data_IF_676649626966
#
_entry.id   IF_676649626966
#
_cell.length_a   1.000
_cell.length_b   1.000
_cell.length_c   1.000
_cell.angle_alpha   90.00
_cell.angle_beta   90.00
_cell.angle_gamma   90.00
#
_symmetry.space_group_name_H-M   'P 1'
#
loop_
_entity.id
_entity.type
_entity.pdbx_description
1 polymer ?
#
# COMPACT_ATOMS: atom_id res chain seq x y z
N UNK A 1 -25.64 8.49 -7.12
CA UNK A 1 -24.27 8.88 -7.17
C UNK A 1 -22.94 8.78 -6.23
N UNK A 2 -22.24 8.03 -6.49
CA UNK A 2 -21.25 7.09 -5.48
C UNK A 2 -20.72 8.75 -4.99
N UNK A 3 -20.56 8.78 -3.64
CA UNK A 3 -19.70 10.22 -3.09
C UNK A 3 -18.16 10.36 -3.37
N UNK A 4 -17.24 9.00 -3.72
CA UNK A 4 -16.19 9.27 -4.13
C UNK A 4 -15.95 9.80 -5.18
N UNK A 5 -16.87 9.31 -6.35
CA UNK A 5 -16.68 10.15 -7.90
C UNK A 5 -17.04 11.49 -8.16
N UNK A 6 -17.90 12.00 -6.57
CA UNK A 6 -18.44 13.17 -6.36
C UNK A 6 -17.85 14.27 -5.81
N UNK A 7 -16.87 13.98 -5.11
CA UNK A 7 -15.80 14.55 -4.73
C UNK A 7 -15.05 14.73 -5.66
N UNK A 8 -14.33 13.71 -6.71
CA UNK A 8 -13.80 13.79 -7.95
C UNK A 8 -14.20 14.63 -8.69
N UNK A 9 -14.90 14.67 -8.68
CA UNK A 9 -16.04 16.08 -9.81
C UNK A 9 -15.76 17.38 -9.54
N UNK A 10 -15.80 17.83 -8.10
CA UNK A 10 -15.54 18.75 -7.33
C UNK A 10 -14.18 19.37 -7.27
N UNK A 11 -13.35 18.82 -6.95
CA UNK A 11 -11.39 18.56 -7.12
C UNK A 11 -11.57 19.15 -8.70
N UNK A 12 -12.08 17.87 -9.83
CA UNK A 12 -11.41 18.42 -11.23
C UNK A 12 -12.76 19.78 -11.49
N UNK A 13 -13.41 19.83 -10.99
CA UNK A 13 -13.74 21.31 -10.91
C UNK A 13 -13.38 22.74 -10.58
N UNK A 14 -12.40 22.45 -9.43
CA UNK A 14 -11.45 23.12 -8.64
C UNK A 14 -10.43 23.54 -9.52
N UNK A 15 -10.20 22.62 -10.71
CA UNK A 15 -8.79 23.00 -11.44
C UNK A 15 -8.94 23.01 -12.77
N UNK A 16 -10.18 23.25 -12.94
CA UNK A 16 -10.61 23.95 -14.61
C UNK A 16 -11.01 22.52 -15.31
N UNK A 17 -10.73 21.42 -14.72
CA UNK A 17 -10.96 20.56 -15.72
C UNK A 17 -12.53 19.81 -15.35
N UNK A 18 -13.31 19.90 -17.23
CA UNK A 18 -14.31 19.16 -16.81
C UNK A 18 -14.55 17.97 -17.35
N UNK A 19 -14.01 16.72 -17.03
CA UNK A 19 -13.61 15.39 -17.37
C UNK A 19 -12.46 14.90 -16.82
N UNK A 20 -12.11 13.36 -16.92
CA UNK A 20 -11.13 12.78 -16.47
C UNK A 20 -11.13 11.51 -17.12
N UNK A 21 -9.90 11.07 -17.85
CA UNK A 21 -10.05 9.68 -18.13
C UNK A 21 -9.07 8.93 -16.72
N UNK A 22 -9.83 7.73 -16.21
CA UNK A 22 -9.30 6.56 -15.09
C UNK A 22 -8.64 5.65 -15.72
N UNK A 23 -7.37 5.57 -15.95
CA UNK A 23 -7.09 3.79 -16.45
C UNK A 23 -6.09 2.95 -15.39
N UNK A 24 -5.76 3.89 -13.72
CA UNK A 24 -5.18 2.77 -13.10
C UNK A 24 -6.14 1.70 -12.61
N UNK A 25 -6.31 0.31 -12.85
CA UNK A 25 -7.35 -0.26 -12.14
C UNK A 25 -7.53 -0.04 -10.23
N UNK A 26 -6.91 -0.10 -9.73
CA UNK A 26 -6.79 0.59 -7.89
C UNK A 26 -7.65 1.68 -7.77
N UNK A 27 -7.49 2.61 -8.60
CA UNK A 27 -8.24 4.03 -8.82
C UNK A 27 -9.47 3.82 -9.09
N UNK A 28 -9.76 2.60 -10.44
CA UNK A 28 -11.25 2.24 -11.37
C UNK A 28 -11.92 1.31 -9.99
N UNK A 29 -11.19 0.28 -9.18
CA UNK A 29 -11.85 -0.11 -8.11
C UNK A 29 -11.75 0.87 -6.84
N UNK A 30 -11.58 1.62 -6.42
CA UNK A 30 -11.41 2.38 -5.57
C UNK A 30 -12.72 3.78 -5.50
N UNK A 31 -13.20 3.71 -7.04
CA UNK A 31 -14.35 4.87 -7.19
C UNK A 31 -15.79 4.04 -7.45
N UNK A 32 -15.34 3.42 -7.84
CA UNK A 32 -16.57 2.28 -8.58
C UNK A 32 -16.74 0.52 -7.90
N UNK A 33 -16.04 0.21 -7.42
CA UNK A 33 -16.51 -1.19 -6.74
C UNK A 33 -15.81 -2.18 -8.09
N UNK A 34 -15.58 -1.77 -9.11
CA UNK A 34 -15.20 -2.42 -10.50
C UNK A 34 -14.25 -3.37 -10.88
N UNK A 35 -13.83 -4.66 -10.82
CA UNK A 35 -12.32 -4.96 -10.77
C UNK A 35 -12.67 -6.16 -12.28
N UNK A 36 -12.28 -5.25 -13.13
CA UNK A 36 -12.38 -5.79 -15.01
C UNK A 36 -11.74 -4.96 -15.35
N UNK A 37 -10.50 -5.39 -16.64
CA UNK A 37 -9.92 -4.52 -17.36
C UNK A 37 -10.92 -3.26 -18.24
N UNK A 38 -10.65 -2.27 -18.59
CA UNK A 38 -11.38 -0.88 -18.81
C UNK A 38 -10.38 0.39 -18.46
N UNK A 39 -11.70 1.12 -18.35
CA UNK A 39 -11.24 2.92 -18.25
C UNK A 39 -12.43 3.59 -17.93
N UNK A 40 -12.36 3.91 -17.03
CA UNK A 40 -13.42 4.92 -16.35
C UNK A 40 -13.17 6.05 -17.27
N UNK A 41 -14.36 6.55 -17.35
CA UNK A 41 -14.59 7.97 -18.27
C UNK A 41 -15.27 8.76 -17.00
N UNK A 42 -15.10 9.94 -16.91
CA UNK A 42 -15.33 10.89 -15.69
C UNK A 42 -15.85 11.90 -16.59
N UNK A 43 -17.06 12.38 -17.06
CA UNK A 43 -17.69 13.11 -18.22
C UNK A 43 -18.71 14.43 -17.52
N UNK A 44 -18.88 15.49 -18.46
CA UNK A 44 -19.33 16.45 -17.95
C UNK A 44 -21.11 15.74 -17.20
N UNK A 45 -21.30 15.28 -18.13
CA UNK A 45 -22.77 14.67 -17.74
C UNK A 45 -22.79 13.46 -17.35
N UNK A 46 -21.84 12.33 -17.58
CA UNK A 46 -22.24 10.84 -16.91
C UNK A 46 -20.84 10.14 -16.83
N UNK A 47 -20.50 9.38 -15.92
CA UNK A 47 -19.48 8.19 -15.63
C UNK A 47 -19.64 6.98 -16.82
N UNK A 48 -18.64 6.94 -17.37
CA UNK A 48 -18.94 5.81 -18.72
C UNK A 48 -17.64 4.76 -17.98
N UNK A 49 -17.97 3.37 -17.92
CA UNK A 49 -16.89 2.10 -17.52
C UNK A 49 -16.81 1.89 -18.99
N UNK A 50 -15.48 1.80 -20.07
CA UNK A 50 -15.24 1.07 -21.30
C UNK A 50 -14.85 -0.18 -21.37
N UNK A 51 -15.26 -0.92 -21.72
CA UNK A 51 -14.72 -2.38 -21.14
C UNK A 51 -14.91 -3.36 -22.31
N UNK A 52 -14.21 -4.43 -22.92
CA UNK A 52 -14.69 -5.42 -23.82
C UNK A 52 -15.86 -6.75 -23.27
N UNK A 53 -15.64 -7.53 -24.26
CA UNK A 53 -17.02 -8.68 -24.19
C UNK A 53 -16.80 -9.38 -23.09
N UNK A 54 -15.59 -9.43 -22.59
CA UNK A 54 -14.82 -10.68 -21.33
C UNK A 54 -15.74 -10.23 -20.16
N UNK A 55 -16.23 -9.11 -19.84
CA UNK A 55 -16.46 -8.17 -18.61
C UNK A 55 -17.56 -7.74 -18.76
N UNK A 56 -18.54 -7.08 -19.90
CA UNK A 56 -19.53 -6.22 -19.98
C UNK A 56 -20.81 -6.73 -18.95
N UNK A 57 -21.00 -8.11 -19.20
CA UNK A 57 -21.98 -8.57 -18.51
C UNK A 57 -21.72 -8.53 -16.62
N UNK A 58 -20.36 -9.34 -16.46
CA UNK A 58 -20.13 -8.50 -15.04
C UNK A 58 -20.16 -7.70 -14.62
N UNK A 59 -19.76 -6.38 -15.07
CA UNK A 59 -19.87 -5.16 -15.02
C UNK A 59 -21.32 -4.12 -14.64
N UNK A 60 -21.89 -5.21 -15.61
CA UNK A 60 -23.57 -4.84 -15.63
C UNK A 60 -24.21 -5.47 -14.50
N UNK A 61 -24.03 -6.80 -14.24
CA UNK A 61 -24.09 -7.44 -12.79
C UNK A 61 -23.91 -6.70 -11.60
N UNK A 62 -22.60 -6.24 -11.23
CA UNK A 62 -22.41 -5.33 -9.96
C UNK A 62 -22.93 -4.20 -10.24
N UNK A 63 -23.27 -3.57 -11.22
CA UNK A 63 -23.06 -1.95 -11.39
C UNK A 63 -25.03 -1.81 -11.38
N UNK A 64 -25.10 -0.53 -10.13
CA UNK A 64 -26.57 -0.27 -9.68
C UNK A 64 -26.94 1.24 -10.26
N UNK A 65 -28.28 1.30 -10.60
CA UNK A 65 -28.41 2.90 -10.89
C UNK A 65 -28.02 3.96 -10.19
N UNK A 66 -27.70 3.32 -8.58
CA UNK A 66 -27.31 4.34 -7.53
C UNK A 66 -25.87 4.56 -7.77
N UNK A 67 -25.07 3.65 -8.14
CA UNK A 67 -23.50 4.40 -8.93
C UNK A 67 -23.59 5.42 -9.68
N UNK A 68 -24.42 5.59 -11.05
CA UNK A 68 -24.32 6.29 -11.96
C UNK A 68 -23.34 5.96 -13.18
N UNK A 69 -22.86 5.36 -13.14
CA UNK A 69 -22.18 4.75 -14.08
C UNK A 69 -22.63 3.86 -15.20
N UNK A 70 -22.45 4.06 -16.37
CA UNK A 70 -22.85 3.21 -17.31
C UNK A 70 -22.11 2.25 -18.22
N UNK A 71 -22.00 1.38 -18.23
CA UNK A 71 -21.15 0.30 -19.27
C UNK A 71 -21.29 0.30 -20.20
N UNK A 72 -20.01 0.26 -21.44
CA UNK A 72 -20.28 0.03 -22.99
C UNK A 72 -19.14 -0.86 -22.93
N UNK A 73 -19.78 -1.77 -23.97
CA UNK A 73 -18.78 -2.61 -24.95
C UNK A 73 -17.78 -1.99 -25.91
N UNK A 74 -16.74 -1.70 -26.09
CA UNK A 74 -15.96 -1.04 -26.46
C UNK A 74 -16.33 -1.63 -28.22
N UNK A 75 -16.47 -2.65 -28.43
CA UNK A 75 -16.50 -3.35 -29.75
C UNK A 75 -17.75 -2.94 -30.44
N UNK A 76 -19.39 -2.03 -29.53
CA UNK A 76 -20.28 -1.48 -30.12
C UNK A 76 -19.92 -0.39 -30.35
N UNK A 77 -19.01 0.45 -29.96
CA UNK A 77 -19.08 1.83 -30.36
C UNK A 77 -18.16 1.90 -31.73
N UNK A 78 -18.73 3.33 -32.27
CA UNK A 78 -17.80 3.78 -33.51
C UNK A 78 -17.16 4.87 -32.85
N UNK A 79 -16.43 5.71 -33.76
CA UNK A 79 -15.35 6.53 -33.64
C UNK A 79 -16.46 7.55 -33.17
N UNK A 80 -17.30 8.10 -33.89
CA UNK A 80 -17.98 8.87 -33.21
C UNK A 80 -18.90 9.12 -31.64
N UNK A 81 -18.78 7.79 -31.18
CA UNK A 81 -19.23 7.94 -30.39
C UNK A 81 -17.81 8.01 -28.97
N UNK A 82 -16.66 7.57 -29.25
CA UNK A 82 -15.62 8.23 -28.54
C UNK A 82 -15.63 9.41 -28.86
N UNK A 83 -15.61 10.18 -29.71
CA UNK A 83 -15.21 11.56 -30.18
C UNK A 83 -16.53 12.96 -29.29
N UNK A 84 -17.73 11.76 -29.26
CA UNK A 84 -18.84 12.82 -27.99
C UNK A 84 -18.53 12.51 -26.91
N UNK A 85 -17.66 11.55 -26.16
CA UNK A 85 -17.85 11.78 -24.83
C UNK A 85 -17.49 12.84 -23.81
N UNK A 86 -16.27 13.85 -24.40
CA UNK A 86 -16.04 14.95 -24.41
C UNK A 86 -15.82 16.26 -25.02
N UNK A 87 -16.80 15.67 -25.88
CA UNK A 87 -17.05 17.26 -26.82
C UNK A 87 -17.34 18.45 -25.91
N UNK A 88 -17.88 18.75 -24.87
CA UNK A 88 -18.16 19.99 -24.16
C UNK A 88 -16.98 19.95 -23.31
N UNK A 89 -15.89 19.25 -23.10
CA UNK A 89 -14.84 19.15 -22.27
C UNK A 89 -13.62 20.27 -22.99
N UNK A 90 -13.18 21.41 -22.34
CA UNK A 90 -12.00 21.84 -23.15
C UNK A 90 -10.90 21.08 -22.60
N UNK A 91 -10.95 20.85 -21.16
CA UNK A 91 -9.80 20.21 -20.45
C UNK A 91 -9.85 19.12 -19.64
N UNK A 92 -9.57 17.71 -20.03
CA UNK A 92 -9.30 16.58 -19.56
C UNK A 92 -8.28 16.14 -19.02
N UNK A 93 -8.28 15.91 -17.43
CA UNK A 93 -7.55 15.02 -16.50
C UNK A 93 -6.97 13.24 -17.03
N UNK A 94 -6.08 13.63 -16.83
CA UNK A 94 -5.58 11.79 -17.01
C UNK A 94 -4.41 11.73 -15.46
N UNK A 95 -3.93 10.00 -15.41
CA UNK A 95 -3.46 9.75 -14.26
C UNK A 95 -1.88 9.94 -15.02
N UNK A 96 -1.07 10.81 -14.56
CA UNK A 96 0.34 10.93 -15.16
C UNK A 96 1.33 9.60 -15.07
N UNK A 97 1.32 9.52 -13.28
CA UNK A 97 1.86 8.08 -12.97
C UNK A 97 1.74 6.80 -13.29
N UNK A 98 0.02 6.83 -14.24
CA UNK A 98 0.46 5.26 -14.98
C UNK A 98 -0.35 5.24 -16.07
N UNK A 99 -0.73 6.24 -16.62
CA UNK A 99 -0.63 6.62 -18.56
C UNK A 99 0.37 6.52 -19.28
N UNK A 100 0.77 5.33 -19.86
CA UNK A 100 1.95 5.55 -20.60
C UNK A 100 1.73 6.06 -21.90
N UNK A 101 3.07 7.21 -22.30
CA UNK A 101 3.03 8.24 -23.43
C UNK A 101 2.28 7.56 -24.67
N UNK A 102 2.62 6.66 -25.18
CA UNK A 102 1.59 5.90 -25.97
C UNK A 102 0.33 5.64 -26.19
N UNK A 103 -0.50 5.40 -24.76
CA UNK A 103 -1.72 5.64 -24.40
C UNK A 103 -2.58 7.01 -24.23
N UNK A 104 -1.24 8.29 -23.89
CA UNK A 104 -2.34 9.61 -23.74
C UNK A 104 -1.79 9.78 -25.27
N UNK A 105 -1.21 9.68 -26.09
CA UNK A 105 -1.51 10.37 -27.29
C UNK A 105 -2.80 9.57 -28.49
N UNK A 106 -2.59 8.08 -27.85
CA UNK A 106 -3.73 7.20 -28.57
C UNK A 106 -4.99 7.93 -28.05
N UNK A 107 -5.44 8.35 -26.80
CA UNK A 107 -6.48 8.78 -25.74
C UNK A 107 -6.68 10.18 -26.17
N UNK A 108 -5.70 11.42 -26.51
CA UNK A 108 -6.08 12.51 -27.43
C UNK A 108 -6.68 12.57 -28.61
N UNK A 109 -5.92 11.56 -29.54
CA UNK A 109 -6.67 11.08 -30.53
C UNK A 109 -8.22 10.88 -30.67
N UNK A 110 -8.00 9.27 -30.22
CA UNK A 110 -9.20 8.68 -30.42
C UNK A 110 -10.64 9.69 -29.33
N UNK A 111 -10.41 10.26 -28.41
CA UNK A 111 -11.35 11.08 -28.01
C UNK A 111 -11.48 12.42 -28.01
N UNK A 112 -10.67 12.82 -29.23
CA UNK A 112 -10.44 13.98 -29.73
C UNK A 112 -10.41 15.28 -27.96
N UNK A 113 -9.58 15.09 -27.35
CA UNK A 113 -9.07 16.18 -26.43
C UNK A 113 -8.40 17.20 -26.57
N UNK A 114 -8.45 18.39 -26.51
CA UNK A 114 -7.70 19.36 -26.52
C UNK A 114 -6.66 19.65 -25.94
N UNK A 115 -6.83 19.74 -24.48
CA UNK A 115 -6.21 19.96 -23.60
C UNK A 115 -6.14 18.62 -22.92
N UNK A 116 -4.89 17.70 -22.71
CA UNK A 116 -4.95 16.67 -21.86
C UNK A 116 -4.15 16.88 -20.33
N UNK A 117 -4.85 16.94 -19.40
CA UNK A 117 -3.82 17.21 -18.47
C UNK A 117 -3.19 16.75 -17.35
N UNK A 118 -2.42 16.72 -16.28
CA UNK A 118 -1.90 15.90 -15.33
C UNK A 118 -2.82 15.93 -14.47
N UNK A 119 -2.86 15.31 -13.36
CA UNK A 119 -4.25 15.73 -12.17
C UNK A 119 -3.50 15.23 -10.48
N UNK A 120 -2.07 15.19 -10.60
CA UNK A 120 -0.86 15.38 -9.81
C UNK A 120 -1.54 14.48 -8.87
N UNK A 121 -2.13 13.18 -8.99
CA UNK A 121 -2.54 12.07 -8.30
C UNK A 121 -3.76 12.15 -7.77
N UNK A 122 -4.54 13.02 -7.78
CA UNK A 122 -5.76 13.54 -7.02
C UNK A 122 -6.71 12.73 -6.74
N UNK A 123 -6.55 11.07 -7.24
CA UNK A 123 -7.62 9.34 -6.46
C UNK A 123 -6.41 9.19 -5.56
N UNK A 124 -5.08 9.28 -5.95
CA UNK A 124 -4.27 8.52 -5.07
C UNK A 124 -4.56 9.72 -3.61
N UNK A 125 -4.54 11.21 -3.95
CA UNK A 125 -4.60 11.91 -2.35
C UNK A 125 -5.83 11.81 -1.90
N UNK A 126 -7.37 11.30 -2.37
CA UNK A 126 -8.48 10.94 -1.74
C UNK A 126 -8.38 9.83 -1.07
N UNK A 127 -7.68 8.53 -1.80
CA UNK A 127 -7.05 7.48 -1.00
C UNK A 127 -6.49 7.35 0.07
N UNK A 128 -5.71 8.61 0.45
CA UNK A 128 -5.26 8.68 1.56
C UNK A 128 -5.85 8.69 2.88
N UNK A 129 -7.22 9.10 2.70
CA UNK A 129 -8.06 9.56 4.20
C UNK A 129 -9.39 8.18 4.17
N UNK A 130 -9.11 7.44 4.65
CA UNK A 130 -9.75 5.91 4.64
C UNK A 130 -11.02 6.28 5.31
N UNK A 131 -12.21 5.70 4.43
CA UNK A 131 -13.43 5.72 5.28
C UNK A 131 -13.97 4.42 6.20
N UNK A 132 -14.30 4.63 6.88
CA UNK A 132 -15.07 3.11 8.09
C UNK A 132 -15.22 1.79 7.59
N UNK A 133 -15.69 2.04 6.29
CA UNK A 133 -15.49 0.43 5.66
C UNK A 133 -14.36 -0.10 5.18
N UNK A 134 -13.36 0.99 4.93
CA UNK A 134 -11.95 0.80 4.34
C UNK A 134 -11.19 0.46 5.79
N UNK A 135 -11.28 1.06 6.66
CA UNK A 135 -11.05 0.85 7.99
C UNK A 135 -10.90 -0.67 8.06
N UNK A 136 -12.56 -0.88 8.13
CA UNK A 136 -12.87 -2.17 8.96
C UNK A 136 -11.85 -3.52 7.74
N UNK A 137 -12.22 -3.27 6.72
CA UNK A 137 -10.75 -4.32 5.65
C UNK A 137 -9.56 -4.15 5.86
N UNK A 138 -8.90 -3.08 6.03
CA UNK A 138 -7.68 -2.69 6.62
C UNK A 138 -7.37 -3.53 8.27
N UNK A 139 -8.24 -3.63 8.64
CA UNK A 139 -8.17 -4.16 10.36
C UNK A 139 -8.45 -5.84 10.24
N UNK A 140 -8.81 -5.93 9.32
CA UNK A 140 -9.23 -7.74 9.22
C UNK A 140 -8.16 -8.04 8.37
N UNK A 141 -7.26 -7.64 7.82
CA UNK A 141 -5.97 -7.68 6.94
C UNK A 141 -4.80 -7.99 8.10
N UNK A 142 -4.73 -6.74 8.84
CA UNK A 142 -3.66 -7.20 10.31
C UNK A 142 -4.11 -8.60 10.87
N UNK A 143 -5.37 -8.08 11.26
CA UNK A 143 -5.94 -9.30 11.88
C UNK A 143 -5.32 -10.87 11.74
N UNK A 144 -5.29 -11.11 10.11
CA UNK A 144 -4.98 -12.18 9.52
C UNK A 144 -3.26 -12.12 9.96
N UNK A 145 -2.91 -11.11 9.07
CA UNK A 145 -1.58 -10.93 9.29
C UNK A 145 -0.92 -11.20 11.17
N UNK A 146 -0.96 -10.59 11.99
CA UNK A 146 -1.43 -11.31 13.32
C UNK A 146 -1.28 -12.56 13.88
N UNK A 147 -2.43 -13.25 13.23
CA UNK A 147 -2.53 -14.55 13.40
C UNK A 147 -1.51 -15.40 12.94
N UNK A 148 -1.17 -14.83 11.56
CA UNK A 148 0.20 -15.84 11.04
C UNK A 148 0.84 -15.66 11.90
N UNK A 149 1.79 -14.67 12.08
CA UNK A 149 2.79 -14.58 13.27
C UNK A 149 3.12 -15.12 14.40
N UNK A 150 1.89 -15.92 15.38
CA UNK A 150 1.42 -16.11 16.23
C UNK A 150 1.21 -17.83 15.60
N UNK A 151 1.07 -17.97 14.83
CA UNK A 151 1.54 -19.89 13.88
C UNK A 151 2.60 -19.92 13.73
N UNK A 152 3.78 -18.99 13.30
CA UNK A 152 4.66 -18.99 13.01
C UNK A 152 5.90 -19.02 14.26
N UNK A 153 5.34 -18.59 15.18
CA UNK A 153 6.24 -18.77 16.51
C UNK A 153 6.06 -20.47 16.53
N UNK A 154 5.35 -21.25 16.49
CA UNK A 154 5.52 -22.32 16.77
C UNK A 154 5.71 -23.21 15.60
N UNK A 155 5.57 -22.73 14.74
CA UNK A 155 5.95 -23.45 13.40
C UNK A 155 7.56 -23.32 12.39
N UNK A 156 8.24 -22.53 12.71
CA UNK A 156 9.51 -22.03 12.58
C UNK A 156 10.46 -22.68 13.34
N UNK A 157 11.42 -24.04 12.92
CA UNK A 157 12.55 -24.62 13.37
C UNK A 157 13.86 -24.06 13.00
N UNK A 158 14.86 -24.44 13.64
CA UNK A 158 16.28 -24.61 13.12
C UNK A 158 16.03 -25.94 12.02
N UNK A 159 16.98 -25.61 10.89
CA UNK A 159 16.98 -26.44 9.84
C UNK A 159 15.83 -26.31 8.80
N UNK A 160 14.90 -25.41 9.23
CA UNK A 160 14.04 -25.12 7.83
C UNK A 160 14.51 -24.02 6.50
N UNK A 161 14.35 -24.08 5.98
CA UNK A 161 14.81 -22.73 4.98
C UNK A 161 13.72 -21.60 5.16
N UNK A 162 14.49 -20.39 4.34
CA UNK A 162 13.45 -19.17 4.17
C UNK A 162 12.33 -19.50 3.08
N UNK A 163 12.74 -19.93 2.23
CA UNK A 163 11.65 -20.19 1.71
C UNK A 163 10.27 -21.15 2.19
N UNK A 164 10.78 -22.39 2.69
CA UNK A 164 9.33 -23.17 3.58
C UNK A 164 8.75 -22.30 4.54
N UNK A 165 9.71 -21.34 5.29
CA UNK A 165 8.59 -20.38 5.83
C UNK A 165 7.90 -19.41 5.27
N UNK A 166 8.32 -18.61 3.96
CA UNK A 166 7.68 -18.18 3.22
C UNK A 166 6.18 -18.97 2.60
N UNK A 167 6.65 -19.83 2.07
CA UNK A 167 5.55 -20.97 1.48
C UNK A 167 4.49 -20.80 2.43
N UNK A 168 4.68 -21.45 3.84
CA UNK A 168 3.61 -21.33 4.86
C UNK A 168 2.65 -20.16 5.47
N UNK A 169 3.46 -18.82 5.40
CA UNK A 169 2.73 -17.17 5.24
C UNK A 169 1.87 -17.63 4.22
N UNK A 170 2.40 -18.02 2.90
CA UNK A 170 1.04 -17.72 2.08
C UNK A 170 -0.15 -18.39 2.27
N UNK A 171 -0.01 -19.89 2.45
CA UNK A 171 -0.63 -21.08 2.70
C UNK A 171 -1.37 -20.77 3.80
N UNK A 172 -0.80 -19.64 4.77
CA UNK A 172 -1.72 -20.10 6.13
C UNK A 172 -2.69 -18.06 6.02
N UNK A 173 -2.16 -17.21 5.09
CA UNK A 173 -2.82 -15.99 4.32
C UNK A 173 -4.03 -16.70 4.07
N UNK A 174 -4.31 -17.42 2.42
CA UNK A 174 -5.24 -18.18 1.94
C UNK A 174 -6.10 -19.04 2.45
N UNK A 175 -5.56 -20.09 3.71
CA UNK A 175 -6.49 -20.92 4.21
C UNK A 175 -7.59 -19.68 5.24
N UNK A 176 -6.90 -18.26 5.58
CA UNK A 176 -7.27 -17.66 7.17
C UNK A 176 -8.46 -16.31 6.26
N UNK A 177 -8.57 -16.69 4.63
CA UNK A 177 -9.45 -15.85 3.69
C UNK A 177 -8.87 -14.81 3.80
N UNK A 178 -7.52 -14.42 3.43
CA UNK A 178 -7.17 -13.29 2.62
C UNK A 178 -7.07 -13.39 1.36
N UNK A 179 -7.21 -12.53 0.23
CA UNK A 179 -7.37 -12.79 -1.29
C UNK A 179 -6.05 -13.12 -2.21
N UNK A 180 -4.96 -12.47 -1.50
CA UNK A 180 -3.57 -12.85 -1.81
C UNK A 180 -2.36 -12.00 -0.93
N UNK A 181 -1.59 -12.52 -1.31
CA UNK A 181 -0.16 -11.63 -0.84
C UNK A 181 -0.29 -10.41 -0.69
N UNK A 182 -0.61 -9.19 -0.39
CA UNK A 182 0.00 -7.82 -0.19
C UNK A 182 1.71 -7.53 -0.56
N UNK A 183 2.39 -8.39 -1.44
CA UNK A 183 3.63 -7.83 -1.52
C UNK A 183 4.62 -9.64 -1.02
N UNK A 184 6.06 -9.36 -1.88
CA UNK A 184 6.38 -10.60 -1.79
C UNK A 184 7.01 -10.38 -0.72
N UNK A 185 6.56 -12.26 -0.07
CA UNK A 185 6.78 -12.11 1.67
C UNK A 185 8.26 -12.00 1.72
N UNK A 186 8.90 -11.51 2.74
CA UNK A 186 10.70 -11.33 2.97
C UNK A 186 10.47 -12.29 4.31
N UNK A 187 11.25 -13.30 3.86
CA UNK A 187 11.80 -14.14 5.04
C UNK A 187 13.54 -13.80 4.89
N UNK A 188 14.39 -13.15 5.55
CA UNK A 188 15.66 -13.24 5.59
C UNK A 188 16.06 -13.42 7.21
N UNK A 189 17.13 -14.52 7.01
CA UNK A 189 17.60 -15.42 8.16
C UNK A 189 19.66 -14.55 8.25
N UNK A 190 20.25 -14.55 9.11
CA UNK A 190 21.17 -14.10 9.54
C UNK A 190 21.79 -13.09 8.65
N UNK A 191 22.88 -13.77 7.62
CA UNK A 191 23.76 -12.92 6.97
C UNK A 191 22.67 -11.73 6.00
N UNK A 192 21.93 -13.15 5.41
CA UNK A 192 20.32 -12.52 4.55
C UNK A 192 19.79 -11.11 4.92
N UNK A 193 19.47 -10.97 5.94
CA UNK A 193 18.74 -9.92 6.93
C UNK A 193 19.26 -9.00 7.01
N UNK A 194 20.51 -9.04 6.25
CA UNK A 194 21.39 -7.64 6.27
C UNK A 194 20.91 -6.81 4.91
N UNK A 195 20.15 -7.33 3.89
CA UNK A 195 19.36 -6.94 2.97
C UNK A 195 18.12 -6.41 3.19
N UNK A 196 17.93 -5.38 2.92
CA UNK A 196 16.45 -4.94 3.38
C UNK A 196 15.08 -5.08 2.56
N UNK A 197 16.03 -5.66 0.87
CA UNK A 197 14.72 -5.84 0.36
C UNK A 197 15.07 -7.97 0.01
N UNK A 198 15.60 -8.55 0.70
CA UNK A 198 15.68 -9.92 0.64
C UNK A 198 14.89 -11.16 0.35
N UNK A 199 15.22 -11.58 -1.10
CA UNK A 199 13.96 -12.85 -1.19
C UNK A 199 14.75 -14.33 -0.44
N UNK A 200 13.33 -14.92 -0.29
CA UNK A 200 13.33 -16.10 0.51
C UNK A 200 14.58 -16.74 -0.39
N UNK A 201 15.49 -17.81 0.35
CA UNK A 201 16.26 -18.28 -0.41
C UNK A 201 16.41 -20.02 -0.03
N UNK A 202 16.99 -21.13 -0.36
CA UNK A 202 17.23 -22.09 0.50
C UNK A 202 18.15 -22.43 1.42
N UNK A 203 18.67 -21.13 2.09
CA UNK A 203 19.62 -20.94 3.18
C UNK A 203 18.54 -21.81 4.64
N UNK A 204 19.55 -22.16 5.11
CA UNK A 204 18.88 -23.20 6.39
C UNK A 204 18.51 -22.30 7.39
N UNK A 205 17.72 -22.10 7.90
CA UNK A 205 17.90 -21.53 9.74
C UNK A 205 18.72 -22.03 10.82
N UNK A 206 19.77 -21.50 11.02
CA UNK A 206 20.77 -21.94 11.88
C UNK A 206 21.11 -21.26 13.31
N UNK A 207 20.97 -22.07 14.88
CA UNK A 207 20.97 -21.16 16.03
C UNK A 207 21.53 -19.62 15.93
N UNK A 208 20.57 -18.71 16.78
CA UNK A 208 21.52 -17.50 16.90
C UNK A 208 21.01 -16.72 15.83
N UNK A 209 20.33 -17.35 14.29
CA UNK A 209 20.17 -16.19 13.53
C UNK A 209 18.94 -15.25 13.79
N UNK A 210 19.20 -13.98 13.56
CA UNK A 210 17.80 -13.23 13.15
C UNK A 210 17.23 -13.14 11.89
N UNK A 211 15.97 -13.12 12.70
CA UNK A 211 15.16 -13.76 10.90
C UNK A 211 14.53 -12.53 11.15
N UNK A 212 14.28 -11.70 9.94
CA UNK A 212 13.52 -10.32 9.75
C UNK A 212 12.45 -11.65 8.40
N UNK A 213 11.21 -11.43 9.24
CA UNK A 213 9.75 -11.44 8.53
C UNK A 213 9.44 -10.56 8.25
N UNK A 214 9.00 -10.07 7.07
CA UNK A 214 7.94 -9.41 6.16
C UNK A 214 7.00 -9.64 5.51
N UNK A 215 6.15 -9.33 5.80
CA UNK A 215 4.65 -9.93 5.52
C UNK A 215 3.37 -9.27 5.46
N UNK A 216 2.71 -9.33 4.53
CA UNK A 216 0.96 -8.34 4.44
C UNK A 216 -0.07 -9.40 3.47
N UNK A 217 -0.98 -9.42 3.93
CA UNK A 217 -1.88 -9.60 3.26
C UNK A 217 -2.85 -8.66 2.37
N UNK A 218 -3.94 -9.36 1.88
CA UNK A 218 -5.06 -8.62 1.17
C UNK A 218 -6.18 -9.05 1.60
N UNK A 219 -7.16 -8.10 2.54
CA UNK A 219 -8.89 -8.77 2.78
C UNK A 219 -9.33 -7.74 1.88
N UNK A 220 -10.10 -8.17 0.68
CA UNK A 220 -11.41 -7.46 -0.07
C UNK A 220 -10.48 -6.57 -0.70
N UNK A 221 -9.28 -6.56 -1.20
CA UNK A 221 -8.30 -5.94 -1.71
C UNK A 221 -7.27 -4.41 -1.06
N UNK A 222 -7.45 -4.87 0.53
CA UNK A 222 -6.90 -3.95 1.00
C UNK A 222 -5.91 -4.68 1.79
N UNK A 223 -4.53 -3.97 1.83
CA UNK A 223 -3.33 -4.38 2.00
C UNK A 223 -2.93 -4.48 3.93
N UNK A 224 -2.84 -5.43 4.35
CA UNK A 224 -2.12 -5.54 5.61
C UNK A 224 -0.43 -5.15 5.91
N UNK A 225 0.03 -4.52 6.38
CA UNK A 225 2.05 -4.55 6.59
C UNK A 225 2.43 -4.85 7.83
N UNK A 226 3.56 -5.45 7.83
CA UNK A 226 4.20 -6.20 9.39
C UNK A 226 5.43 -6.31 9.20
N UNK A 227 6.75 -6.28 9.63
CA UNK A 227 8.21 -6.69 10.10
C UNK A 227 7.99 -6.76 11.45
N UNK A 228 8.54 -8.12 11.81
CA UNK A 228 9.30 -8.62 12.90
C UNK A 228 10.39 -9.26 12.07
N UNK A 229 11.59 -9.14 13.40
CA UNK A 229 12.83 -9.85 14.07
C UNK A 229 12.54 -10.64 14.84
N UNK A 230 12.56 -11.76 14.85
CA UNK A 230 12.57 -12.96 15.83
C UNK A 230 14.18 -13.87 15.72
N UNK A 231 14.40 -14.55 17.00
CA UNK A 231 15.50 -15.77 16.48
C UNK A 231 15.34 -16.75 16.54
N UNK A 232 16.52 -17.74 16.43
CA UNK A 232 16.46 -19.08 15.98
C UNK A 232 16.79 -19.66 17.54
N UNK A 233 16.39 -20.05 18.27
CA UNK A 233 16.89 -20.89 19.66
C UNK A 233 17.56 -20.18 20.66
N UNK A 234 18.26 -18.93 20.35
CA UNK A 234 18.63 -18.05 21.34
C UNK A 234 19.00 -16.75 20.49
N UNK A 235 19.14 -15.34 21.23
CA UNK A 235 19.54 -13.96 21.13
C UNK A 235 20.60 -13.38 21.19
N UNK A 236 21.65 -13.32 19.74
CA UNK A 236 22.98 -13.11 20.07
C UNK A 236 23.33 -12.04 20.74
N UNK A 237 24.22 -11.95 21.83
CA UNK A 237 24.78 -10.36 22.67
C UNK A 237 24.64 -9.19 21.45
N UNK A 238 25.11 -9.37 20.60
CA UNK A 238 25.77 -8.34 19.63
C UNK A 238 24.81 -8.15 18.77
N UNK A 239 23.66 -8.57 18.62
CA UNK A 239 22.24 -8.10 18.12
C UNK A 239 21.60 -7.21 18.71
N UNK A 240 21.73 -7.41 20.24
CA UNK A 240 20.29 -7.01 21.30
C UNK A 240 21.02 -5.70 21.43
N UNK A 241 21.86 -4.62 21.28
CA UNK A 241 21.95 -3.50 20.81
C UNK A 241 21.63 -2.92 20.22
N UNK A 242 21.14 -3.17 18.68
CA UNK A 242 21.06 -2.72 17.34
C UNK A 242 19.19 -3.12 17.94
N UNK A 243 18.90 -4.19 17.95
CA UNK A 243 17.65 -4.54 18.05
C UNK A 243 16.56 -3.37 19.35
N UNK A 244 17.46 -3.17 20.06
CA UNK A 244 16.73 -2.01 21.23
C UNK A 244 16.82 -1.03 20.45
N UNK A 245 17.87 -0.76 19.75
CA UNK A 245 17.95 1.12 19.10
C UNK A 245 16.31 0.85 18.12
N UNK A 246 16.39 -0.44 17.36
CA UNK A 246 15.71 -0.06 16.35
C UNK A 246 14.12 -0.21 16.95
N UNK A 247 13.85 -1.13 18.25
CA UNK A 247 12.75 -0.66 18.53
C UNK A 247 12.04 0.17 19.52
N UNK A 248 13.27 0.91 20.43
CA UNK A 248 13.46 2.38 20.51
C UNK A 248 13.12 3.26 19.61
N UNK A 249 13.24 3.69 18.35
CA UNK A 249 12.85 4.18 17.21
C UNK A 249 11.76 3.57 17.10
N UNK A 250 10.78 2.72 16.76
CA UNK A 250 10.03 2.17 15.97
C UNK A 250 8.69 2.74 17.51
N UNK A 251 8.89 2.13 18.52
CA UNK A 251 8.21 3.01 19.67
C UNK A 251 7.98 4.39 19.98
N UNK A 252 9.01 5.56 19.78
CA UNK A 252 9.19 6.43 19.44
C UNK A 252 8.22 6.86 18.01
N UNK A 253 8.52 6.96 17.33
CA UNK A 253 7.97 7.28 16.37
C UNK A 253 6.48 6.98 16.04
N UNK A 254 6.09 5.52 16.52
CA UNK A 254 4.04 5.32 16.93
C UNK A 254 3.65 6.21 17.73
N UNK A 255 4.56 6.37 18.76
CA UNK A 255 4.05 7.60 20.17
C UNK A 255 3.57 9.34 19.87
N UNK A 256 4.42 9.44 19.02
CA UNK A 256 4.72 10.59 18.36
C UNK A 256 3.76 10.77 16.93
N UNK A 257 2.85 9.76 15.96
CA UNK A 257 2.34 9.76 14.91
C UNK A 257 0.70 10.42 15.58
N UNK A 258 0.18 10.95 15.07
CA UNK A 258 -1.05 11.39 15.26
C UNK A 258 -1.62 12.91 13.90
N UNK A 259 -2.32 12.94 14.22
CA UNK A 259 -3.05 14.34 13.42
C UNK A 259 -2.07 15.51 13.41
N UNK A 260 -1.89 15.99 12.34
CA UNK A 260 -0.84 17.24 12.41
C UNK A 260 0.45 16.97 12.97
N UNK A 261 1.34 15.77 13.02
CA UNK A 261 2.56 15.39 13.11
C UNK A 261 3.03 15.39 11.89
N UNK A 262 3.73 16.17 11.32
CA UNK A 262 5.02 16.32 10.26
C UNK A 262 5.84 14.92 10.40
N UNK A 263 6.01 14.33 8.97
CA UNK A 263 6.82 13.14 8.38
C UNK A 263 8.42 13.49 8.54
N UNK A 264 8.46 15.04 7.79
CA UNK A 264 9.51 15.03 7.89
C UNK A 264 10.51 15.50 8.90
N UNK A 265 9.83 15.59 10.45
CA UNK A 265 10.46 16.03 11.99
C UNK A 265 10.65 14.35 11.83
N UNK A 266 9.79 13.43 11.88
CA UNK A 266 9.87 12.37 12.31
C UNK A 266 10.45 11.39 12.00
N UNK A 267 10.87 11.78 10.67
CA UNK A 267 12.09 10.91 9.77
C UNK A 267 13.69 11.34 10.37
N UNK A 268 13.47 12.75 10.05
CA UNK A 268 14.78 12.91 10.74
C UNK A 268 15.53 12.96 12.38
N UNK A 269 14.20 12.84 12.86
CA UNK A 269 14.26 12.45 14.01
C UNK A 269 15.00 11.01 14.38
N UNK A 270 14.49 9.84 13.78
CA UNK A 270 15.25 8.66 13.33
C UNK A 270 16.55 8.58 12.94
N UNK A 271 16.61 9.60 11.55
CA UNK A 271 17.75 9.18 11.03
C UNK A 271 18.88 9.89 11.68
N UNK A 272 18.57 11.17 12.62
CA UNK A 272 19.76 11.22 13.31
C UNK A 272 19.70 10.60 14.73
N UNK A 273 19.01 9.68 15.38
CA UNK A 273 19.51 8.87 16.38
C UNK A 273 20.66 7.28 15.90
N UNK A 274 20.17 7.72 14.63
CA UNK A 274 21.07 5.87 13.84
C UNK A 274 22.13 6.82 14.29
N UNK A 275 22.42 7.76 13.13
CA UNK A 275 23.91 8.81 12.94
C UNK A 275 24.63 8.99 14.12
N UNK A 276 24.23 8.87 15.36
CA UNK A 276 24.38 9.12 16.72
C UNK A 276 25.02 8.32 17.10
N UNK A 277 24.02 7.10 16.44
CA UNK A 277 24.83 5.32 17.07
C UNK A 277 25.92 5.28 16.02
N UNK A 278 25.95 5.77 14.78
CA UNK A 278 26.96 5.29 14.09
C UNK A 278 26.46 4.22 12.88
N UNK A 279 25.48 4.29 12.31
CA UNK A 279 23.91 3.44 11.44
C UNK A 279 23.98 4.60 10.47
N UNK A 280 23.27 4.25 9.55
CA UNK A 280 22.68 4.72 8.16
C UNK A 280 21.65 4.42 7.94
N UNK A 281 20.04 5.38 7.84
CA UNK A 281 19.13 4.44 7.45
C UNK A 281 18.99 4.61 6.31
N UNK A 282 18.77 3.24 5.60
CA UNK A 282 18.66 3.17 4.03
C UNK A 282 17.41 2.64 3.14
N UNK A 283 16.48 3.26 3.96
CA UNK A 283 15.39 3.32 3.81
C UNK A 283 14.11 4.38 3.92
N UNK A 284 12.32 4.84 4.23
CA UNK A 284 11.97 5.69 4.15
C UNK A 284 11.84 4.95 5.58
N UNK A 285 11.38 5.94 6.63
CA UNK A 285 10.75 4.73 7.57
C UNK A 285 9.15 5.13 8.39
N UNK A 286 8.35 4.75 6.84
CA UNK A 286 7.17 4.02 6.58
C UNK A 286 6.71 4.54 5.45
N UNK A 287 5.39 4.54 4.89
CA UNK A 287 4.26 5.01 3.88
C UNK A 287 2.91 4.65 4.57
N UNK A 288 2.22 5.35 3.32
CA UNK A 288 0.63 4.92 3.48
C UNK A 288 0.11 3.97 2.83
N UNK A 289 -0.81 2.91 3.48
CA UNK A 289 -1.55 1.85 3.32
C UNK A 289 -2.63 2.01 2.66
N UNK A 290 -3.11 1.06 2.05
CA UNK A 290 -4.69 0.92 1.59
C UNK A 290 -4.80 -0.43 0.54
N UNK A 291 -5.40 0.02 -0.70
CA UNK A 291 -5.85 -0.65 -1.46
C UNK A 291 -4.70 -0.75 -2.58
N UNK A 292 -3.16 -0.18 -2.38
CA UNK A 292 -1.84 -0.35 -2.46
C UNK A 292 -1.02 -0.45 -1.10
N UNK A 293 -0.07 -1.69 -1.51
CA UNK A 293 0.92 -1.50 -0.52
C UNK A 293 1.75 -0.34 0.15
N UNK A 294 2.00 0.44 -1.05
CA UNK A 294 3.04 1.30 -0.87
C UNK A 294 2.28 2.61 -2.01
N UNK A 295 1.04 3.39 -1.07
CA UNK A 295 0.53 4.28 -1.58
C UNK A 295 0.90 5.66 -0.82
N UNK A 296 0.34 7.02 -1.06
CA UNK A 296 0.54 8.30 0.12
C UNK A 296 -0.35 8.72 1.46
N UNK A 297 0.84 9.00 2.37
CA UNK A 297 1.97 9.77 2.23
C UNK A 297 2.86 8.55 2.25
N UNK A 298 4.10 9.09 1.39
CA UNK A 298 5.06 8.90 1.96
C UNK A 298 5.85 9.39 2.41
N UNK A 299 7.02 8.55 3.79
CA UNK A 299 7.74 9.32 4.22
C UNK A 299 9.20 9.45 3.95
N UNK A 300 9.98 10.46 4.57
CA UNK A 300 10.92 10.85 4.15
C UNK A 300 11.96 12.23 4.94
N UNK A 301 12.90 12.17 5.39
CA UNK A 301 13.59 13.65 5.61
C UNK A 301 13.45 14.85 5.13
N UNK A 302 12.59 14.70 3.85
CA UNK A 302 12.22 15.57 2.59
C UNK A 302 11.09 16.07 2.69
N UNK A 303 10.33 15.32 2.71
CA UNK A 303 8.80 14.99 2.31
C UNK A 303 8.12 16.04 3.61
N UNK A 304 7.65 17.56 3.41
CA UNK A 304 7.16 18.07 4.48
C UNK A 304 5.58 17.94 4.24
N UNK A 305 5.18 17.10 5.06
CA UNK A 305 3.79 16.56 4.73
C UNK A 305 3.37 16.56 6.48
N UNK A 306 2.02 16.86 6.91
CA UNK A 306 1.35 17.33 7.90
C UNK A 306 0.21 15.62 7.81
N UNK A 307 0.42 15.00 8.67
CA UNK A 307 -0.49 13.67 9.13
C UNK A 307 -1.57 14.06 8.74
N UNK A 308 -3.06 13.59 8.70
CA UNK A 308 -4.55 13.75 9.07
C UNK A 308 -5.26 12.43 9.62
N UNK A 309 -6.12 12.90 10.48
CA UNK A 309 -7.18 11.58 10.76
C UNK A 309 -7.36 11.10 9.39
N UNK A 310 -7.98 9.13 10.10
CA UNK A 310 -8.19 8.27 8.95
C UNK A 310 -6.84 7.63 8.12
N UNK A 311 -5.70 8.55 8.19
CA UNK A 311 -5.03 7.81 7.31
C UNK A 311 -4.45 6.72 7.82
N UNK A 312 -3.87 5.35 6.98
CA UNK A 312 -3.16 4.26 7.44
C UNK A 312 -1.88 4.80 7.08
N UNK A 313 -0.44 4.63 7.99
CA UNK A 313 0.56 4.12 7.55
C UNK A 313 1.07 3.08 8.16
N UNK A 314 2.50 2.70 8.00
CA UNK A 314 3.54 2.20 8.02
C UNK A 314 4.23 2.69 9.32
N UNK A 315 5.26 2.30 10.02
CA UNK A 315 6.43 2.71 11.04
C UNK A 315 7.35 1.57 10.59
N UNK A 316 8.94 1.92 10.42
CA UNK A 316 9.51 0.77 9.75
C UNK A 316 10.93 0.95 9.99
N UNK A 317 11.32 1.55 10.97
CA UNK A 317 12.52 1.51 11.13
C UNK A 317 13.36 0.33 10.74
N UNK A 318 14.41 0.70 10.67
CA UNK A 318 15.74 -0.99 10.35
C UNK A 318 16.98 -0.41 10.46
N UNK A 319 17.83 -1.27 10.35
CA UNK A 319 19.45 -1.03 10.90
C UNK A 319 19.89 -2.37 10.21
N UNK A 320 21.14 -2.20 9.15
CA UNK A 320 21.47 -3.37 8.28
C UNK A 320 23.00 -3.22 8.06
N UNK A 321 23.38 -3.95 9.06
CA UNK A 321 25.02 -4.58 8.89
C UNK A 321 25.52 -5.24 7.72
N UNK A 322 26.12 -4.78 6.48
CA UNK A 322 26.67 -4.99 5.23
C UNK A 322 27.06 -6.56 5.90
N UNK A 323 26.94 -7.65 5.14
CA UNK A 323 27.06 -9.09 5.63
C UNK A 323 27.37 -9.90 6.95
N UNK A 324 26.17 -9.06 7.87
CA UNK A 324 26.36 -9.53 8.77
C UNK A 324 24.67 -9.65 9.29
N UNK A 325 24.13 -8.95 9.31
CA UNK A 325 22.57 -9.15 10.03
C UNK A 325 21.69 -7.58 9.90
N UNK A 326 20.42 -7.57 9.75
CA UNK A 326 19.86 -6.32 9.80
C UNK A 326 18.16 -6.63 10.95
N UNK A 327 17.85 -5.98 11.25
CA UNK A 327 16.90 -5.78 12.35
C UNK A 327 15.72 -4.31 12.02
N UNK A 328 14.63 -4.90 10.98
CA UNK A 328 13.36 -4.34 11.28
C UNK A 328 12.12 -4.41 11.92
N UNK A 329 11.78 -3.55 12.50
CA UNK A 329 10.65 -3.69 13.26
C UNK A 329 9.26 -2.97 12.87
N UNK A 330 8.31 -3.33 12.55
CA UNK A 330 7.40 -2.37 12.18
C UNK A 330 5.68 -2.80 12.59
N UNK A 331 5.33 -1.76 12.39
CA UNK A 331 3.38 -2.07 12.72
C UNK A 331 2.90 -0.52 11.18
N UNK A 332 1.32 -1.55 11.37
CA UNK A 332 0.50 -0.62 10.68
C UNK A 332 -0.45 0.12 11.11
N UNK A 333 -0.51 1.50 11.26
CA UNK A 333 -0.70 2.45 12.53
C UNK A 333 -1.81 3.07 11.69
N UNK A 334 -3.16 2.83 12.35
CA UNK A 334 -4.26 3.96 12.01
C UNK A 334 -4.16 5.63 12.41
N UNK A 335 -3.98 6.61 12.41
CA UNK A 335 -3.79 7.95 12.48
C UNK A 335 -5.00 8.55 13.04
N UNK A 336 -5.30 8.84 14.51
CA UNK A 336 -6.05 9.15 14.98
C UNK A 336 -5.73 11.06 15.26
N UNK A 337 -6.80 11.53 15.58
CA UNK A 337 -6.43 13.14 16.62
C UNK A 337 -5.71 13.54 17.54
N UNK A 338 -5.46 12.25 18.13
CA UNK A 338 -4.50 12.53 19.47
C UNK A 338 -3.41 11.80 19.86
N UNK A 339 -3.22 10.32 18.82
CA UNK A 339 -2.38 9.45 18.74
C UNK A 339 -2.42 8.61 17.48
N UNK A 340 -1.75 7.79 17.31
CA UNK A 340 -2.33 6.58 16.27
C UNK A 340 -2.47 5.20 17.22
N UNK A 341 -3.23 4.43 16.23
CA UNK A 341 -3.80 3.20 16.67
C UNK A 341 -3.09 2.09 16.14
N UNK A 342 -2.25 0.99 16.74
CA UNK A 342 -1.52 0.49 15.83
C UNK A 342 -2.70 -0.92 15.62
N UNK A 343 -2.75 -1.29 14.37
CA UNK A 343 -3.68 -2.24 13.58
C UNK A 343 -3.13 -3.30 13.82
N UNK A 344 -2.07 -3.46 13.54
CA UNK A 344 -0.86 -5.08 13.47
C UNK A 344 -0.72 -5.32 14.98
N UNK A 345 -0.55 -5.95 15.75
CA UNK A 345 -0.95 -6.27 17.28
C UNK A 345 -0.02 -7.09 17.86
N UNK A 346 0.90 -7.88 16.86
CA UNK A 346 1.48 -8.19 17.05
C UNK A 346 3.07 -7.89 18.25
N UNK A 347 3.93 -9.30 19.30
CA UNK A 347 4.78 -8.73 19.94
C UNK A 347 5.99 -8.24 19.04
N UNK A 348 6.62 -7.32 19.55
CA UNK A 348 8.10 -6.51 19.20
C UNK A 348 8.90 -6.96 20.67
N UNK A 349 9.18 -7.52 21.13
CA UNK A 349 9.77 -7.93 22.08
C UNK A 349 10.70 -8.98 21.60
N UNK A 350 11.73 -9.88 21.96
CA UNK A 350 12.94 -10.96 21.71
C UNK A 350 11.78 -11.72 21.44
N UNK A 351 11.18 -12.50 20.42
CA UNK A 351 10.70 -13.78 19.89
C UNK A 351 11.96 -14.63 20.04
N UNK A 352 12.18 -16.00 20.70
CA UNK A 352 12.73 -16.68 20.49
C UNK A 352 11.92 -18.01 19.82
N UNK A 353 12.57 -18.90 18.87
CA UNK A 353 11.83 -20.07 18.07
C UNK A 353 12.66 -21.10 17.84
#
# INVERSE_FOLDING_TARGET
>A
MNSKIKWLRNKLNGLNMQGMIVTNPVNIKYLTNIEAEGILLITRKENIFLTDSRYIEHVNAILTIEDGIVAYNIKDLILDDYENFFLFCENVGFEESHLTYLKYKEYMHKFRINNFEETEGIIEKQRMIKEEEELEKIKKACSITDDCFEHLKSFIKVGMSEKEIANEIENFFLKNGADELAFDTIVASGKNSSMPHAVPTDKLIEPGDPITIDMGCKYKGYCSDMTRTIFAGFVPQYVKPIYDLVLKNQIQVAENLKEGANIKLLSKSVENDFKLNGFDMLHSIGHGVGLDIHEYPFFGARVDFLLKENMVVTDEPGIYIPNKFGVRIEDTLLISKYSAISLTKSDKNYVIV
#
